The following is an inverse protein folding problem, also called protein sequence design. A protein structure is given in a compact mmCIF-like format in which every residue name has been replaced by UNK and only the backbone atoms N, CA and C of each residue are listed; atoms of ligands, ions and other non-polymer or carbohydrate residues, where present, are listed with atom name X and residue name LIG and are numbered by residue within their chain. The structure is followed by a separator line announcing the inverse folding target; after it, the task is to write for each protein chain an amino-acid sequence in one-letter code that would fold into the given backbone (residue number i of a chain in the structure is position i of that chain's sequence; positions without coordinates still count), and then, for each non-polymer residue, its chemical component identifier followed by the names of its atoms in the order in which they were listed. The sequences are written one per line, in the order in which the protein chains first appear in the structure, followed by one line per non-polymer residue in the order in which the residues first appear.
data_IF_343137700379
#
_entry.id   IF_343137700379
#
_cell.length_a   1.000
_cell.length_b   1.000
_cell.length_c   1.000
_cell.angle_alpha   90.00
_cell.angle_beta   90.00
_cell.angle_gamma   90.00
#
_symmetry.space_group_name_H-M   'P 1'
#
loop_
_entity.id
_entity.type
_entity.pdbx_description
1 polymer ?
#
# COMPACT_ATOMS: atom_id res chain seq x y z
N UNK A 1 31.98 43.55 59.30
CA UNK A 1 31.06 43.77 60.11
C UNK A 1 30.15 43.97 58.37
N UNK A 2 28.93 43.24 58.73
CA UNK A 2 27.62 43.05 58.69
C UNK A 2 27.15 44.18 57.78
N UNK A 3 26.10 43.49 57.05
CA UNK A 3 24.94 44.53 56.85
C UNK A 3 24.77 45.84 56.42
N UNK A 4 24.34 46.13 55.20
CA UNK A 4 22.88 46.07 54.71
C UNK A 4 22.52 46.34 53.50
N UNK A 5 21.88 45.55 52.68
CA UNK A 5 20.34 45.90 52.20
C UNK A 5 20.01 47.15 51.16
N UNK A 6 20.12 47.39 50.35
CA UNK A 6 18.85 48.07 49.50
C UNK A 6 18.86 47.53 47.99
N UNK A 7 17.98 46.75 48.14
CA UNK A 7 16.64 46.29 47.11
C UNK A 7 15.86 47.37 45.81
N UNK A 8 16.99 47.55 44.63
CA UNK A 8 16.60 48.75 43.88
C UNK A 8 17.05 48.61 42.44
N UNK A 9 17.57 47.57 41.90
CA UNK A 9 18.12 47.25 41.10
C UNK A 9 17.55 45.85 40.47
N UNK A 10 16.05 45.62 40.27
CA UNK A 10 15.13 44.68 39.88
C UNK A 10 13.91 45.15 38.89
N UNK A 11 14.62 46.24 37.81
CA UNK A 11 13.50 47.13 36.81
C UNK A 11 14.12 47.08 35.07
N UNK A 12 15.19 46.77 35.33
CA UNK A 12 15.84 47.65 33.86
C UNK A 12 16.10 45.94 32.94
N UNK A 13 15.25 45.15 32.82
CA UNK A 13 15.39 44.46 31.60
C UNK A 13 14.49 43.60 31.31
N UNK A 14 12.82 44.23 31.28
CA UNK A 14 11.73 44.31 30.52
C UNK A 14 11.54 44.91 28.95
N UNK A 15 12.69 45.05 28.06
CA UNK A 15 12.61 44.90 26.94
C UNK A 15 12.80 44.02 26.04
N UNK A 16 12.48 42.90 26.16
CA UNK A 16 12.30 41.86 25.25
C UNK A 16 11.07 42.07 23.98
N UNK A 17 11.33 42.79 22.92
CA UNK A 17 10.22 42.45 22.25
C UNK A 17 9.43 41.97 22.03
N UNK A 18 7.89 42.58 22.72
CA UNK A 18 6.79 41.18 21.99
C UNK A 18 6.79 42.21 20.47
N UNK A 19 7.22 40.70 19.80
CA UNK A 19 7.31 40.73 18.09
C UNK A 19 5.69 40.24 18.37
N UNK A 20 4.34 41.09 18.59
CA UNK A 20 3.14 40.20 18.07
C UNK A 20 3.32 39.79 16.49
N UNK A 21 3.65 38.91 16.99
CA UNK A 21 3.28 37.55 15.65
C UNK A 21 1.66 37.46 16.06
N UNK A 22 1.64 38.77 15.02
CA UNK A 22 -0.29 38.33 14.97
C UNK A 22 -0.51 37.36 13.82
N UNK A 23 -0.34 36.15 14.53
CA UNK A 23 -0.98 34.74 14.39
C UNK A 23 -2.72 34.75 14.18
N UNK A 24 -2.90 35.71 13.53
CA UNK A 24 -4.52 35.59 13.26
C UNK A 24 -4.67 34.21 12.89
N UNK A 25 -5.34 33.32 13.64
CA UNK A 25 -5.55 31.80 13.64
C UNK A 25 -6.54 32.40 12.96
N UNK A 26 -6.51 32.28 11.17
CA UNK A 26 -7.55 32.22 9.83
C UNK A 26 -8.06 30.75 9.93
N UNK A 27 -9.39 30.96 10.84
CA UNK A 27 -9.82 29.84 11.14
C UNK A 27 -10.60 29.28 9.59
N UNK A 28 -9.78 28.26 9.40
CA UNK A 28 -9.85 27.54 8.49
C UNK A 28 -11.06 27.53 7.59
N UNK A 29 -11.69 27.90 6.78
CA UNK A 29 -13.56 27.13 6.66
C UNK A 29 -12.97 26.11 6.27
N UNK A 30 -13.51 25.51 7.01
CA UNK A 30 -13.53 23.71 6.41
C UNK A 30 -14.44 23.58 4.71
N UNK A 31 -14.78 24.20 4.61
CA UNK A 31 -15.34 24.00 3.00
C UNK A 31 -14.70 25.15 1.93
N UNK A 32 -13.60 25.30 2.02
CA UNK A 32 -12.73 26.12 1.46
C UNK A 32 -12.28 25.11 0.60
N UNK A 33 -11.65 25.63 -1.06
CA UNK A 33 -10.61 25.22 -1.36
C UNK A 33 -9.26 24.03 -0.96
N UNK A 34 -8.95 25.12 -0.40
CA UNK A 34 -7.90 24.98 0.95
C UNK A 34 -8.15 23.51 1.73
N UNK A 35 -9.26 23.67 2.42
CA UNK A 35 -9.48 22.72 3.50
C UNK A 35 -9.64 21.15 2.36
N UNK A 36 -10.72 21.46 1.33
CA UNK A 36 -11.05 20.64 0.52
C UNK A 36 -9.82 19.51 0.22
N UNK A 37 -8.43 20.27 -0.74
CA UNK A 37 -7.78 19.80 -0.91
C UNK A 37 -6.60 19.18 0.26
N UNK A 38 -6.79 19.68 1.02
CA UNK A 38 -5.50 19.16 2.63
C UNK A 38 -6.24 17.62 2.68
N UNK A 39 -7.74 17.87 3.17
CA UNK A 39 -8.53 16.23 3.25
C UNK A 39 -8.67 15.70 2.21
N UNK A 40 -8.43 15.99 0.82
CA UNK A 40 -8.19 15.06 -0.24
C UNK A 40 -6.84 14.39 -0.42
N UNK A 41 -5.82 15.19 -0.20
CA UNK A 41 -4.32 14.63 -0.28
C UNK A 41 -4.08 13.54 0.73
N UNK A 42 -4.91 14.19 2.17
CA UNK A 42 -4.61 12.58 3.53
C UNK A 42 -5.50 11.28 2.61
N UNK A 43 -7.02 11.47 2.42
CA UNK A 43 -7.33 10.52 1.90
C UNK A 43 -6.52 9.63 0.70
N UNK A 44 -5.85 10.54 -0.22
CA UNK A 44 -4.67 9.83 -0.99
C UNK A 44 -3.81 9.22 -1.00
N UNK A 45 -3.17 10.04 0.14
CA UNK A 45 -2.23 9.20 0.73
C UNK A 45 -2.53 7.58 1.36
N UNK A 46 -3.80 7.44 1.66
CA UNK A 46 -4.02 6.47 2.41
C UNK A 46 -4.39 5.57 1.43
N UNK A 47 -5.77 5.59 0.16
CA UNK A 47 -5.45 4.99 -1.01
C UNK A 47 -3.95 4.71 -1.15
N UNK A 48 -2.98 5.36 -1.34
CA UNK A 48 -1.58 4.77 -1.90
C UNK A 48 -0.76 3.84 -1.23
N UNK A 49 -1.03 4.22 0.31
CA UNK A 49 -0.11 3.15 1.06
C UNK A 49 -1.39 1.82 1.18
N UNK A 50 -2.39 1.74 1.42
CA UNK A 50 -3.42 0.26 0.74
C UNK A 50 -3.02 -0.12 -0.53
N UNK A 51 -2.67 0.03 -1.52
CA UNK A 51 -2.65 0.03 -2.50
C UNK A 51 -0.82 -0.81 -2.45
N UNK A 52 0.13 0.38 -2.31
CA UNK A 52 1.41 -0.59 -1.69
C UNK A 52 1.81 -1.45 -0.95
N UNK A 53 0.90 -1.72 0.49
CA UNK A 53 0.47 -2.76 1.18
C UNK A 53 0.65 -4.14 0.50
N UNK A 54 -0.52 -4.11 -0.51
CA UNK A 54 -0.84 -4.71 -1.14
C UNK A 54 -0.10 -5.51 -2.21
N UNK A 55 0.31 -4.54 -3.19
CA UNK A 55 1.51 -4.71 -3.91
C UNK A 55 3.02 -5.35 -3.42
N UNK A 56 3.41 -5.10 -2.32
CA UNK A 56 4.43 -5.43 -1.69
C UNK A 56 4.87 -6.98 -1.11
N UNK A 57 3.15 -7.32 -0.46
CA UNK A 57 2.52 -8.48 -0.38
C UNK A 57 2.86 -9.31 -1.80
N UNK A 58 2.10 -9.64 -2.57
CA UNK A 58 2.60 -10.01 -3.85
C UNK A 58 3.54 -10.06 -4.33
N UNK A 59 4.95 -8.89 -4.65
CA UNK A 59 6.06 -9.29 -4.42
C UNK A 59 6.85 -9.73 -3.70
N UNK A 60 6.25 -10.60 -2.23
CA UNK A 60 7.07 -11.02 -1.76
C UNK A 60 6.77 -12.71 -1.53
N UNK A 61 5.58 -12.66 -2.38
CA UNK A 61 4.72 -13.94 -2.70
C UNK A 61 5.60 -14.53 -3.83
N UNK A 62 5.82 -13.34 -5.32
CA UNK A 62 6.46 -13.77 -6.42
C UNK A 62 7.90 -14.33 -6.12
N UNK A 63 8.67 -13.47 -5.31
CA UNK A 63 9.82 -13.84 -4.68
C UNK A 63 10.22 -14.83 -3.65
N UNK A 64 9.22 -15.55 -2.76
CA UNK A 64 9.00 -16.39 -2.04
C UNK A 64 9.09 -17.83 -3.19
N UNK A 65 7.93 -17.70 -4.14
CA UNK A 65 8.23 -18.46 -4.79
C UNK A 65 9.27 -18.88 -5.66
N UNK A 66 9.96 -17.86 -6.46
CA UNK A 66 11.18 -18.10 -7.27
C UNK A 66 12.22 -18.37 -5.90
N UNK A 67 12.27 -18.63 -4.51
CA UNK A 67 12.97 -18.88 -3.89
C UNK A 67 12.67 -20.30 -3.82
N UNK A 68 11.43 -20.94 -3.35
CA UNK A 68 10.64 -22.30 -3.29
C UNK A 68 11.52 -23.07 -4.74
N UNK A 69 11.05 -22.22 -6.19
CA UNK A 69 11.64 -23.43 -7.09
C UNK A 69 13.30 -23.05 -7.24
N UNK A 70 14.25 -22.75 -6.68
CA UNK A 70 15.64 -22.63 -6.82
C UNK A 70 15.71 -23.98 -5.71
N UNK A 71 15.23 -23.88 -4.56
CA UNK A 71 15.51 -24.85 -3.38
C UNK A 71 15.06 -25.62 -3.87
N UNK A 72 13.66 -26.65 -4.64
CA UNK A 72 13.45 -27.65 -5.32
C UNK A 72 14.18 -27.69 -6.82
N UNK A 73 14.61 -27.18 -7.26
CA UNK A 73 15.69 -27.65 -8.44
C UNK A 73 17.07 -28.48 -7.74
N UNK A 74 17.40 -28.36 -7.05
CA UNK A 74 18.87 -28.84 -5.84
C UNK A 74 18.58 -30.11 -5.63
N UNK A 75 17.18 -30.54 -5.40
CA UNK A 75 17.04 -31.87 -4.85
C UNK A 75 17.19 -32.56 -6.03
N UNK A 76 17.50 -34.20 -5.74
CA UNK A 76 17.76 -34.95 -6.37
C UNK A 76 16.52 -35.64 -6.75
N UNK A 77 16.88 -35.92 -8.37
CA UNK A 77 15.27 -36.68 -8.89
C UNK A 77 14.49 -35.05 -9.48
N UNK A 78 14.28 -34.28 -9.09
CA UNK A 78 14.17 -33.04 -9.67
C UNK A 78 13.56 -33.45 -11.08
N UNK A 79 12.27 -32.73 -11.63
CA UNK A 79 11.78 -32.39 -13.10
C UNK A 79 12.30 -31.13 -13.47
N UNK A 80 13.62 -30.77 -13.89
CA UNK A 80 14.35 -29.41 -14.46
C UNK A 80 13.31 -28.56 -15.45
N UNK A 81 12.53 -29.54 -15.96
CA UNK A 81 11.57 -29.17 -17.23
C UNK A 81 10.93 -28.19 -16.48
N UNK A 82 9.97 -29.59 -15.56
CA UNK A 82 8.77 -28.37 -15.32
C UNK A 82 8.88 -27.30 -14.10
N UNK A 83 10.22 -27.37 -13.17
CA UNK A 83 10.68 -26.49 -12.40
C UNK A 83 10.92 -24.91 -13.54
N UNK A 84 12.07 -25.19 -14.76
CA UNK A 84 12.32 -24.51 -15.38
C UNK A 84 11.05 -23.25 -16.29
N UNK A 85 10.53 -23.86 -16.18
CA UNK A 85 8.62 -23.55 -16.83
C UNK A 85 7.68 -22.80 -15.62
N UNK A 86 7.91 -23.36 -14.79
CA UNK A 86 7.56 -22.67 -13.35
C UNK A 86 8.13 -21.51 -12.91
N UNK A 87 9.01 -21.19 -12.84
CA UNK A 87 10.18 -20.41 -13.18
C UNK A 87 9.73 -18.88 -13.83
N UNK A 88 10.03 -18.94 -15.17
CA UNK A 88 9.24 -18.62 -16.67
C UNK A 88 7.98 -17.93 -16.09
N UNK A 89 6.98 -19.04 -15.89
CA UNK A 89 5.39 -18.78 -15.34
C UNK A 89 5.76 -17.50 -14.38
N UNK A 90 6.16 -17.90 -13.01
CA UNK A 90 6.50 -16.71 -11.75
C UNK A 90 6.90 -15.61 -12.23
N UNK A 91 7.58 -15.42 -13.06
CA UNK A 91 8.21 -14.19 -13.62
C UNK A 91 7.76 -13.24 -14.38
N UNK A 92 6.53 -14.06 -15.08
CA UNK A 92 5.34 -13.68 -15.58
C UNK A 92 4.12 -13.11 -15.00
N UNK A 93 4.40 -13.19 -13.70
CA UNK A 93 3.35 -12.90 -13.07
C UNK A 93 3.20 -10.65 -12.88
N UNK A 94 4.31 -10.61 -12.56
CA UNK A 94 4.71 -9.20 -12.50
C UNK A 94 4.61 -8.46 -13.57
N UNK A 95 5.13 -8.99 -15.19
CA UNK A 95 4.33 -8.12 -16.46
C UNK A 95 2.82 -8.28 -16.45
N UNK A 96 1.90 -9.37 -16.00
CA UNK A 96 0.56 -9.45 -16.34
C UNK A 96 -0.11 -9.16 -15.13
N UNK A 97 0.67 -8.41 -13.59
CA UNK A 97 -0.36 -7.57 -12.86
C UNK A 97 -1.13 -6.55 -13.32
N UNK A 98 -2.23 -6.17 -12.87
CA UNK A 98 -2.69 -4.96 -12.81
C UNK A 98 -2.43 -4.03 -12.13
N UNK A 99 -2.33 -2.26 -12.66
CA UNK A 99 -1.85 -1.68 -12.38
C UNK A 99 -3.32 -0.61 -11.44
N UNK A 100 -3.35 0.10 -10.44
CA UNK A 100 -4.21 1.06 -9.89
C UNK A 100 -5.31 1.54 -10.72
N UNK A 101 -5.03 1.86 -11.96
CA UNK A 101 -5.69 2.46 -13.10
C UNK A 101 -6.72 1.27 -13.94
N UNK A 102 -5.77 0.31 -14.25
CA UNK A 102 -6.37 -0.86 -14.97
C UNK A 102 -7.34 -1.74 -14.37
N UNK A 103 -6.93 -1.91 -13.19
CA UNK A 103 -7.76 -2.57 -11.91
C UNK A 103 -9.53 -3.03 -12.27
N UNK A 104 -9.85 -1.25 -13.27
CA UNK A 104 -11.25 -1.49 -13.64
C UNK A 104 -11.33 -2.35 -14.55
N UNK A 105 -10.65 -3.27 -14.63
CA UNK A 105 -11.16 -4.38 -15.81
C UNK A 105 -11.15 -5.80 -14.78
N UNK A 106 -11.62 -5.81 -14.64
CA UNK A 106 -12.11 -7.14 -13.60
C UNK A 106 -11.77 -8.30 -14.40
N UNK A 107 -12.07 -8.42 -15.91
CA UNK A 107 -10.94 -9.60 -16.62
C UNK A 107 -9.37 -9.57 -16.63
N UNK A 108 -9.00 -8.77 -16.29
CA UNK A 108 -7.43 -8.74 -15.62
C UNK A 108 -6.66 -8.96 -14.49
N UNK A 109 -7.80 -8.78 -13.46
CA UNK A 109 -7.66 -9.34 -12.00
C UNK A 109 -7.80 -11.18 -11.94
N UNK A 110 -8.84 -11.25 -12.81
CA UNK A 110 -9.15 -12.74 -13.19
C UNK A 110 -8.05 -13.74 -13.66
N UNK A 111 -7.58 -12.85 -14.78
CA UNK A 111 -6.47 -13.66 -15.41
C UNK A 111 -5.13 -13.51 -14.63
N UNK A 112 -5.27 -12.20 -14.05
CA UNK A 112 -3.78 -12.27 -13.01
C UNK A 112 -4.08 -13.30 -11.95
N UNK A 113 -4.90 -13.68 -11.35
CA UNK A 113 -5.37 -14.09 -9.72
C UNK A 113 -5.18 -15.35 -10.27
N UNK A 114 -5.73 -16.11 -11.70
CA UNK A 114 -6.01 -17.60 -12.30
C UNK A 114 -4.11 -18.06 -12.62
N UNK A 115 -3.44 -17.05 -13.11
CA UNK A 115 -2.41 -17.34 -13.57
C UNK A 115 -1.53 -17.52 -11.82
N UNK A 116 -1.79 -17.12 -10.92
CA UNK A 116 -1.12 -16.82 -9.82
C UNK A 116 -1.42 -18.01 -8.95
N UNK A 117 -2.38 -18.69 -9.07
CA UNK A 117 -3.27 -19.66 -8.49
C UNK A 117 -2.83 -21.22 -9.01
N UNK A 118 -2.54 -20.97 -10.87
CA UNK A 118 -2.07 -21.82 -11.46
C UNK A 118 -0.31 -22.10 -10.92
N UNK A 119 0.54 -20.89 -10.81
CA UNK A 119 1.80 -21.41 -10.20
C UNK A 119 2.04 -21.73 -8.68
N UNK A 120 1.10 -21.49 -8.08
CA UNK A 120 1.19 -21.64 -6.49
C UNK A 120 0.72 -23.47 -6.05
N UNK A 121 -0.24 -23.58 -7.16
CA UNK A 121 -0.98 -25.11 -6.92
C UNK A 121 0.30 -26.01 -7.07
N UNK A 122 0.78 -25.60 -8.49
CA UNK A 122 2.11 -26.21 -8.95
C UNK A 122 2.95 -26.67 -7.95
N UNK A 123 3.75 -25.24 -7.45
CA UNK A 123 4.93 -25.09 -6.26
C UNK A 123 4.47 -26.26 -5.38
N UNK A 124 3.33 -26.27 -4.77
CA UNK A 124 2.90 -27.18 -3.16
C UNK A 124 2.64 -27.99 -3.93
N UNK A 125 2.39 -28.65 -4.84
CA UNK A 125 2.33 -30.14 -4.85
C UNK A 125 3.54 -30.75 -5.08
N UNK A 126 4.92 -29.67 -5.85
CA UNK A 126 6.00 -29.79 -5.85
C UNK A 126 6.76 -29.73 -4.48
N UNK A 127 6.56 -28.96 -3.46
CA UNK A 127 7.24 -28.70 -2.01
C UNK A 127 6.51 -30.16 -1.18
N UNK A 128 5.56 -30.70 -1.85
CA UNK A 128 5.02 -31.93 -0.64
C UNK A 128 6.07 -33.34 -1.08
N UNK A 129 7.04 -33.56 -0.92
CA UNK A 129 7.70 -34.36 -0.91
C UNK A 129 6.72 -36.74 -1.20
N UNK A 130 7.09 -37.24 -1.87
CA UNK A 130 5.83 -38.38 -2.02
C UNK A 130 6.80 -38.66 -0.94
N UNK A 131 7.51 -38.99 -0.03
CA UNK A 131 8.40 -39.74 0.93
C UNK A 131 9.07 -38.83 1.84
N UNK A 132 8.53 -39.04 3.04
CA UNK A 132 9.75 -37.87 3.78
C UNK A 132 8.85 -36.74 4.44
N UNK A 133 9.93 -35.53 4.76
CA UNK A 133 9.28 -34.32 5.69
C UNK A 133 10.10 -32.91 4.55
N UNK A 134 9.31 -32.58 4.19
CA UNK A 134 9.77 -31.23 3.06
C UNK A 134 11.51 -30.71 3.95
N UNK A 135 12.25 -30.12 3.12
CA UNK A 135 13.20 -29.46 3.51
C UNK A 135 12.96 -28.10 4.52
N UNK A 136 13.32 -28.08 5.37
CA UNK A 136 13.04 -26.57 6.14
C UNK A 136 12.65 -25.54 5.49
N UNK A 137 13.78 -25.19 4.71
CA UNK A 137 13.79 -23.81 3.97
C UNK A 137 12.04 -24.02 2.71
N UNK A 138 12.22 -24.90 2.36
CA UNK A 138 10.93 -24.88 1.76
C UNK A 138 9.67 -24.96 2.18
N UNK A 139 9.74 -25.72 3.61
CA UNK A 139 8.33 -25.47 4.38
C UNK A 139 7.66 -24.45 4.77
N UNK A 140 9.51 -23.27 5.54
CA UNK A 140 9.20 -21.87 6.17
C UNK A 140 8.56 -21.35 4.91
N UNK A 141 9.44 -21.18 3.78
CA UNK A 141 8.64 -20.36 2.51
C UNK A 141 7.45 -20.54 1.92
N UNK A 142 6.99 -21.96 1.61
CA UNK A 142 5.62 -22.24 1.35
C UNK A 142 4.61 -21.96 2.10
N UNK A 143 4.79 -21.93 3.72
CA UNK A 143 4.04 -21.10 4.84
C UNK A 143 3.93 -19.34 4.48
N UNK A 144 4.67 -18.90 4.33
CA UNK A 144 5.45 -17.47 4.30
C UNK A 144 4.02 -16.96 2.64
N UNK A 145 4.24 -17.86 1.83
CA UNK A 145 3.25 -17.59 0.72
C UNK A 145 1.54 -17.99 1.11
N UNK A 146 1.78 -19.13 1.47
CA UNK A 146 0.22 -19.25 2.19
C UNK A 146 -0.16 -18.22 2.76
N UNK A 147 0.47 -17.73 4.14
CA UNK A 147 0.14 -16.82 4.65
C UNK A 147 -0.01 -15.26 3.80
N UNK A 148 0.79 -14.90 3.32
CA UNK A 148 0.60 -13.44 2.34
C UNK A 148 -0.71 -13.91 1.52
N UNK A 149 -0.66 -15.11 0.80
CA UNK A 149 -2.21 -15.42 -0.44
C UNK A 149 -3.67 -15.64 0.62
N UNK A 150 -3.59 -16.11 1.67
CA UNK A 150 -4.49 -15.76 2.12
C UNK A 150 -5.01 -14.19 2.96
N UNK A 151 -4.31 -13.06 2.55
CA UNK A 151 -4.21 -12.33 3.28
C UNK A 151 -4.52 -11.17 1.76
N UNK A 152 -4.72 -11.55 0.56
CA UNK A 152 -5.30 -10.98 -0.73
C UNK A 152 -6.22 -9.98 -0.50
N UNK A 153 -7.48 -11.07 -0.22
CA UNK A 153 -9.04 -10.29 0.04
C UNK A 153 -9.14 -9.12 1.15
N UNK A 154 -8.20 -9.57 2.05
CA UNK A 154 -8.39 -8.36 3.01
C UNK A 154 -7.57 -7.46 3.00
N UNK A 155 -6.20 -7.45 1.55
CA UNK A 155 -5.92 -6.31 1.35
C UNK A 155 -6.45 -4.90 0.18
N UNK A 156 -7.68 -6.17 -0.81
CA UNK A 156 -8.52 -5.64 -1.77
C UNK A 156 -9.40 -4.78 -1.01
N UNK A 157 -9.86 -5.39 0.06
CA UNK A 157 -11.06 -4.90 1.31
C UNK A 157 -10.70 -3.47 1.60
N UNK A 158 -9.49 -3.28 2.08
CA UNK A 158 -8.69 -2.23 3.28
C UNK A 158 -8.64 -1.29 1.85
N UNK A 159 -8.06 -1.64 0.42
CA UNK A 159 -7.88 -0.46 -0.54
C UNK A 159 -9.34 0.01 -1.09
N UNK A 160 -10.10 -1.04 -1.48
CA UNK A 160 -11.96 -0.68 -2.01
C UNK A 160 -12.16 0.48 -0.87
N UNK A 161 -11.80 0.62 0.97
CA UNK A 161 -12.56 1.05 1.63
C UNK A 161 -12.07 2.52 1.59
N UNK A 162 -11.06 2.68 1.20
CA UNK A 162 -10.18 3.91 1.50
C UNK A 162 -10.53 4.47 0.05
N UNK A 163 -10.26 3.93 -0.99
CA UNK A 163 -10.82 4.60 -2.46
C UNK A 163 -12.47 5.20 -2.37
N UNK A 164 -13.25 4.01 -1.72
CA UNK A 164 -14.42 4.68 -1.37
C UNK A 164 -14.69 6.08 -0.58
N UNK A 165 -13.88 5.97 0.34
CA UNK A 165 -14.19 7.37 0.89
C UNK A 165 -13.29 8.49 0.35
N UNK A 166 -12.00 8.30 -0.77
CA UNK A 166 -11.60 9.06 -1.71
C UNK A 166 -12.63 9.62 -2.68
N UNK A 167 -13.27 8.30 -3.14
CA UNK A 167 -14.32 8.92 -4.34
C UNK A 167 -15.31 9.71 -4.05
N UNK A 168 -15.94 9.29 -2.59
CA UNK A 168 -17.60 9.92 -2.22
C UNK A 168 -16.70 11.63 -1.75
N UNK A 169 -15.71 11.49 -0.88
CA UNK A 169 -15.26 12.99 -0.88
C UNK A 169 -14.92 13.81 -2.00
N UNK A 170 -14.74 13.55 -3.04
CA UNK A 170 -14.52 13.72 -4.09
C UNK A 170 -15.57 14.43 -5.03
N UNK A 171 -16.53 13.44 -5.06
CA UNK A 171 -17.93 13.83 -5.48
C UNK A 171 -18.47 15.13 -4.31
N UNK A 172 -18.22 14.73 -3.45
CA UNK A 172 -18.92 16.15 -2.57
C UNK A 172 -18.16 17.27 -2.63
N UNK A 173 -17.07 17.48 -2.96
CA UNK A 173 -16.24 18.62 -2.56
C UNK A 173 -15.65 18.95 -4.20
N UNK A 174 -16.51 18.47 -5.11
CA UNK A 174 -16.19 18.55 -6.57
C UNK A 174 -15.90 20.39 -7.29
N UNK A 175 -17.05 20.81 -6.62
CA UNK A 175 -16.91 22.70 -6.91
C UNK A 175 -16.17 23.09 -6.25
N UNK A 176 -16.17 22.75 -4.66
CA UNK A 176 -14.16 23.51 -3.95
C UNK A 176 -13.14 23.04 -4.99
N UNK A 177 -12.75 21.80 -5.29
CA UNK A 177 -11.41 21.59 -5.88
C UNK A 177 -11.59 22.03 -6.95
N UNK A 178 -12.46 21.92 -8.02
CA UNK A 178 -12.53 22.48 -9.24
C UNK A 178 -12.30 24.00 -9.06
N UNK A 179 -12.48 24.58 -8.28
CA UNK A 179 -11.85 25.81 -8.05
C UNK A 179 -10.44 26.23 -7.97
N UNK A 180 -9.39 25.00 -7.55
CA UNK A 180 -8.48 25.14 -7.44
C UNK A 180 -7.76 24.82 -8.68
N UNK A 181 -8.26 24.48 -10.06
CA UNK A 181 -8.18 24.49 -11.60
C UNK A 181 -6.94 23.18 -11.36
N UNK A 182 -5.97 23.53 -12.88
CA UNK A 182 -5.25 22.59 -12.82
C UNK A 182 -5.45 21.42 -12.95
N UNK A 183 -4.80 20.23 -12.11
CA UNK A 183 -4.91 18.63 -12.06
C UNK A 183 -6.20 18.61 -11.37
N UNK A 184 -6.90 19.48 -10.68
CA UNK A 184 -7.65 19.28 -9.72
C UNK A 184 -9.20 19.32 -10.46
N UNK A 185 -9.11 19.66 -11.38
CA UNK A 185 -9.84 20.04 -12.78
C UNK A 185 -10.61 18.37 -13.33
N UNK A 186 -9.83 17.88 -13.21
CA UNK A 186 -8.79 16.48 -13.64
C UNK A 186 -9.74 15.02 -13.39
N UNK A 187 -9.54 15.49 -11.59
CA UNK A 187 -9.61 14.28 -11.00
C UNK A 187 -11.02 13.28 -11.18
N UNK A 188 -10.38 12.20 -11.38
CA UNK A 188 -11.26 10.73 -11.58
C UNK A 188 -11.37 10.21 -10.40
N UNK A 189 -12.41 9.42 -10.02
CA UNK A 189 -13.12 8.10 -9.36
C UNK A 189 -11.78 7.10 -9.51
N UNK A 190 -11.26 6.76 -8.29
CA UNK A 190 -10.45 5.37 -8.59
C UNK A 190 -11.22 4.49 -8.82
N UNK A 191 -10.92 3.67 -9.27
CA UNK A 191 -11.55 2.05 -9.75
C UNK A 191 -11.54 1.30 -8.30
N UNK A 192 -12.14 0.40 -8.16
CA UNK A 192 -12.48 -0.68 -7.00
C UNK A 192 -12.39 -1.94 -7.54
N UNK A 193 -12.01 -3.00 -6.87
CA UNK A 193 -11.97 -4.45 -6.64
C UNK A 193 -13.63 -5.05 -6.85
N UNK A 194 -14.17 -4.36 -6.05
CA UNK A 194 -15.78 -5.00 -6.05
C UNK A 194 -16.09 -5.04 -7.76
N UNK A 195 -16.81 -6.41 -7.42
CA UNK A 195 -17.56 -6.93 -9.07
C UNK A 195 -18.11 -5.83 -8.89
N UNK A 196 -18.60 -4.77 -10.15
CA UNK A 196 -20.01 -4.59 -10.47
C UNK A 196 -21.44 -5.25 -10.80
N UNK A 197 -22.37 -5.00 -9.75
CA UNK A 197 -23.61 -5.92 -10.33
C UNK A 197 -24.03 -5.38 -11.51
#
# INVERSE_FOLDING_TARGET
MKLYLSMAVLVLLSNLNSCKTDRSNKVLDPVSPAAAKAQLDVLRDSVDSRWTRMTASDDAKIKATAQVLQALEKQPGADKAQLKALVRANNQLLVRRYDQQSMSSSPRIDAYDTAQDSVLRAVYTLAQPAAGQPDATVQQLTTDIQTADSEVVGYRLRYDQAAKQFNNYLQLHQEALSKLGGKYKQLQQLPLFELKE
#
